data_IF_927730074153
#
_entry.id   IF_927730074153
#
_cell.length_a   1.000
_cell.length_b   1.000
_cell.length_c   1.000
_cell.angle_alpha   90.00
_cell.angle_beta   90.00
_cell.angle_gamma   90.00
#
_symmetry.space_group_name_H-M   'P 1'
#
loop_
_entity.id
_entity.type
_entity.pdbx_description
1 polymer ?
#
# COMPACT_ATOMS: atom_id res chain seq x y z
N UNK A 1 -2.89 -38.19 -65.79
CA UNK A 1 -2.73 -38.22 -67.41
C UNK A 1 -1.68 -37.42 -67.39
N UNK A 2 -0.05 -37.64 -68.36
CA UNK A 2 1.18 -36.76 -68.82
C UNK A 2 2.04 -36.46 -68.16
N UNK A 3 3.15 -37.73 -68.54
CA UNK A 3 4.61 -37.39 -68.60
C UNK A 3 4.93 -36.00 -68.67
N UNK A 4 6.24 -35.29 -67.94
CA UNK A 4 6.92 -35.66 -69.03
C UNK A 4 8.62 -35.67 -67.49
N UNK A 5 8.99 -36.87 -67.89
CA UNK A 5 10.64 -37.29 -68.25
C UNK A 5 11.38 -35.87 -68.25
N UNK A 6 12.63 -35.97 -67.33
CA UNK A 6 13.89 -36.32 -67.77
C UNK A 6 14.73 -36.15 -66.38
N UNK A 7 15.26 -37.27 -66.45
CA UNK A 7 16.64 -37.43 -65.84
C UNK A 7 17.96 -37.27 -66.66
N UNK A 8 18.83 -36.63 -66.47
CA UNK A 8 20.03 -36.52 -66.91
C UNK A 8 21.24 -36.93 -66.12
N UNK A 9 22.01 -38.04 -65.91
CA UNK A 9 22.82 -38.94 -64.99
C UNK A 9 23.95 -38.13 -65.74
N UNK A 10 24.98 -37.76 -65.01
CA UNK A 10 26.28 -37.83 -65.75
C UNK A 10 27.34 -38.67 -64.83
N UNK A 11 27.80 -39.71 -64.76
CA UNK A 11 28.87 -40.42 -64.09
C UNK A 11 30.41 -40.11 -64.99
N UNK A 12 31.21 -39.19 -64.24
CA UNK A 12 32.57 -39.88 -64.28
C UNK A 12 33.24 -39.12 -63.29
N UNK A 13 34.02 -39.58 -62.49
CA UNK A 13 35.51 -39.14 -62.21
C UNK A 13 35.83 -39.73 -60.59
N UNK A 14 35.87 -41.24 -60.46
CA UNK A 14 36.82 -41.36 -59.00
C UNK A 14 38.10 -40.79 -59.03
N UNK A 15 38.46 -39.81 -57.88
CA UNK A 15 39.37 -39.76 -57.03
C UNK A 15 39.30 -39.69 -55.84
N UNK A 16 40.56 -40.27 -55.23
CA UNK A 16 40.81 -40.60 -53.41
C UNK A 16 40.24 -39.96 -52.78
N UNK A 17 39.81 -41.17 -51.28
CA UNK A 17 39.39 -41.53 -49.74
C UNK A 17 39.58 -39.80 -49.50
N UNK A 18 39.10 -38.90 -48.71
CA UNK A 18 39.02 -38.49 -47.67
C UNK A 18 37.66 -39.05 -46.88
N UNK A 19 37.96 -39.79 -45.50
CA UNK A 19 37.23 -39.85 -44.52
C UNK A 19 37.00 -38.96 -43.36
N UNK A 20 35.64 -37.95 -44.30
CA UNK A 20 34.69 -36.93 -43.83
C UNK A 20 33.83 -37.60 -43.18
N UNK A 21 34.18 -38.16 -41.67
CA UNK A 21 32.92 -39.09 -41.25
C UNK A 21 31.37 -38.09 -41.40
N UNK A 22 30.64 -38.90 -41.43
CA UNK A 22 28.93 -39.11 -41.34
C UNK A 22 28.32 -38.21 -40.00
N UNK A 23 28.80 -36.95 -39.85
CA UNK A 23 28.07 -36.39 -38.97
C UNK A 23 27.18 -35.73 -39.47
N UNK A 24 25.56 -36.97 -39.38
CA UNK A 24 24.53 -36.69 -39.46
C UNK A 24 24.55 -36.05 -38.30
N UNK A 25 24.05 -34.82 -38.16
CA UNK A 25 23.77 -33.73 -37.02
C UNK A 25 22.16 -34.04 -36.90
N UNK A 26 22.02 -35.44 -36.18
CA UNK A 26 20.44 -35.62 -35.79
C UNK A 26 20.02 -34.16 -34.81
N UNK A 27 19.28 -33.93 -35.29
CA UNK A 27 18.54 -32.73 -34.74
C UNK A 27 17.68 -32.91 -33.76
N UNK A 28 18.58 -33.63 -32.96
CA UNK A 28 17.99 -33.90 -31.54
C UNK A 28 16.67 -33.04 -31.55
N UNK A 29 15.46 -33.52 -31.39
CA UNK A 29 13.72 -32.07 -31.41
C UNK A 29 14.28 -31.55 -29.92
N UNK A 30 14.22 -30.00 -30.17
CA UNK A 30 14.11 -29.67 -29.05
C UNK A 30 13.48 -30.09 -27.82
N UNK A 31 13.83 -30.42 -27.15
CA UNK A 31 13.51 -31.29 -25.55
C UNK A 31 13.13 -30.23 -25.05
N UNK A 32 11.60 -29.75 -24.88
CA UNK A 32 11.23 -28.97 -24.11
C UNK A 32 11.61 -29.31 -22.29
N UNK A 33 12.69 -28.34 -22.41
CA UNK A 33 13.11 -28.26 -20.91
C UNK A 33 12.00 -28.09 -20.18
N UNK A 34 11.29 -29.09 -19.36
CA UNK A 34 10.93 -29.20 -17.99
C UNK A 34 11.57 -28.36 -17.70
N UNK A 35 11.02 -27.07 -17.42
CA UNK A 35 11.60 -26.04 -16.43
C UNK A 35 10.82 -26.50 -15.08
N UNK A 36 11.20 -27.43 -14.08
CA UNK A 36 10.95 -27.56 -12.84
C UNK A 36 10.04 -26.45 -12.09
N UNK A 37 9.20 -26.62 -11.49
CA UNK A 37 8.38 -25.70 -10.89
C UNK A 37 9.40 -25.31 -9.90
N UNK A 38 9.23 -24.33 -9.12
CA UNK A 38 10.12 -23.72 -8.01
C UNK A 38 9.64 -24.48 -6.84
N UNK A 39 10.61 -25.09 -6.39
CA UNK A 39 10.22 -25.45 -5.11
C UNK A 39 11.42 -25.17 -3.79
N UNK A 40 10.69 -24.74 -3.08
CA UNK A 40 11.38 -23.27 -2.28
C UNK A 40 11.92 -23.90 -0.74
N UNK A 41 11.87 -25.52 -0.88
CA UNK A 41 11.88 -26.61 -0.09
C UNK A 41 11.23 -26.11 1.45
N UNK A 42 12.03 -25.65 2.65
CA UNK A 42 11.78 -25.44 4.04
C UNK A 42 11.30 -24.27 4.25
N UNK A 43 11.53 -23.36 3.25
CA UNK A 43 11.04 -22.10 3.48
C UNK A 43 9.72 -21.26 2.91
N UNK A 44 9.29 -20.18 3.69
CA UNK A 44 8.22 -19.75 2.77
C UNK A 44 8.87 -18.26 2.70
N UNK A 45 9.29 -17.77 1.25
CA UNK A 45 9.87 -16.87 0.91
C UNK A 45 9.39 -15.27 0.56
N UNK A 46 8.43 -15.04 1.55
CA UNK A 46 7.22 -14.31 1.77
C UNK A 46 7.99 -12.89 2.43
N UNK A 47 7.74 -11.66 2.03
CA UNK A 47 8.34 -10.62 2.49
C UNK A 47 7.12 -9.92 3.36
N UNK A 48 7.20 -9.44 4.33
CA UNK A 48 6.13 -7.94 5.44
C UNK A 48 6.52 -7.04 4.89
N UNK A 49 5.51 -6.20 5.08
CA UNK A 49 6.32 -4.44 5.42
C UNK A 49 5.21 -3.52 6.56
N UNK A 50 6.03 -3.67 7.55
CA UNK A 50 5.53 -3.19 8.86
C UNK A 50 5.41 -1.72 9.71
N UNK A 51 5.00 -1.30 9.89
CA UNK A 51 5.21 0.44 10.80
C UNK A 51 5.47 -0.14 12.50
N UNK A 52 6.27 0.68 13.37
CA UNK A 52 6.33 0.36 14.81
C UNK A 52 6.99 -0.77 15.12
N UNK A 53 7.66 -1.88 14.15
CA UNK A 53 8.87 -2.34 14.28
C UNK A 53 10.26 -1.88 15.07
N UNK A 54 10.45 -2.58 16.54
CA UNK A 54 11.75 -2.67 16.92
C UNK A 54 11.96 -1.13 18.25
N UNK A 55 10.90 -0.89 18.51
CA UNK A 55 10.24 0.51 19.16
C UNK A 55 9.83 1.25 18.65
N UNK A 56 9.83 1.79 17.23
CA UNK A 56 10.15 2.93 16.66
C UNK A 56 8.29 3.14 16.11
N UNK A 57 8.34 4.51 16.04
CA UNK A 57 6.96 5.40 15.75
C UNK A 57 6.03 4.44 14.57
N UNK A 58 5.05 4.45 14.59
CA UNK A 58 3.89 3.08 14.19
C UNK A 58 4.17 3.66 12.77
N UNK A 59 4.08 5.18 12.32
CA UNK A 59 4.32 5.32 10.92
C UNK A 59 5.89 4.63 10.18
N UNK A 60 6.71 4.31 10.95
CA UNK A 60 7.95 3.97 10.73
C UNK A 60 8.06 2.91 10.14
N UNK A 61 8.10 2.44 8.61
CA UNK A 61 7.71 1.04 7.86
C UNK A 61 8.86 0.35 7.49
N UNK A 62 9.17 -0.99 7.90
CA UNK A 62 10.30 -1.37 7.32
C UNK A 62 9.84 -3.08 7.09
N UNK A 63 10.86 -3.44 5.87
CA UNK A 63 10.67 -4.83 5.65
C UNK A 63 11.20 -5.56 6.52
N UNK A 64 10.95 -6.90 6.07
CA UNK A 64 11.12 -8.21 6.74
C UNK A 64 10.54 -9.55 5.99
N UNK A 65 11.55 -10.26 6.47
CA UNK A 65 11.34 -11.73 5.74
C UNK A 65 10.29 -12.01 6.95
N UNK A 66 8.97 -13.10 6.32
CA UNK A 66 7.95 -13.25 7.12
C UNK A 66 8.50 -14.78 7.94
N UNK A 67 9.04 -15.47 7.04
CA UNK A 67 9.53 -16.96 7.11
C UNK A 67 10.42 -16.69 8.25
N UNK A 68 10.58 -17.62 9.68
CA UNK A 68 11.76 -17.34 10.32
C UNK A 68 12.91 -18.02 9.97
N UNK A 69 12.94 -19.08 9.26
CA UNK A 69 14.23 -19.35 8.59
C UNK A 69 14.74 -18.12 7.67
N UNK A 70 13.88 -17.67 7.05
CA UNK A 70 14.57 -16.59 5.94
C UNK A 70 15.11 -15.42 7.22
N UNK A 71 14.46 -14.98 8.08
CA UNK A 71 14.28 -13.94 8.97
C UNK A 71 15.66 -13.75 9.78
N UNK A 72 16.81 -15.40 10.11
CA UNK A 72 17.46 -15.62 11.08
C UNK A 72 18.51 -14.59 11.12
N UNK A 73 19.08 -14.12 11.99
CA UNK A 73 20.30 -13.19 11.90
C UNK A 73 19.65 -12.01 11.11
N UNK A 74 18.63 -11.56 10.57
CA UNK A 74 18.31 -10.35 9.74
C UNK A 74 17.38 -9.45 10.40
N UNK A 75 17.29 -8.14 10.64
CA UNK A 75 16.93 -6.92 11.20
C UNK A 75 16.04 -6.07 10.10
N UNK A 76 15.21 -5.69 10.44
CA UNK A 76 14.27 -4.76 9.79
C UNK A 76 14.90 -3.85 8.82
N UNK A 77 14.80 -3.54 7.85
CA UNK A 77 15.36 -2.85 6.85
C UNK A 77 14.44 -1.91 6.27
N UNK A 78 14.74 -0.69 5.87
CA UNK A 78 13.54 0.37 5.31
C UNK A 78 14.06 0.34 3.92
N UNK A 79 15.24 -0.70 3.09
CA UNK A 79 15.52 -0.92 2.18
C UNK A 79 15.15 -2.31 1.73
N UNK A 80 13.97 -2.87 0.64
CA UNK A 80 13.94 -3.81 0.30
C UNK A 80 14.51 -4.46 -0.37
N UNK A 81 15.38 -3.94 -0.81
CA UNK A 81 16.83 -5.12 -1.75
C UNK A 81 17.55 -5.67 -0.65
N UNK A 82 17.81 -5.08 0.71
CA UNK A 82 18.49 -6.30 1.81
C UNK A 82 17.67 -7.16 1.97
N UNK A 83 16.29 -7.11 2.14
CA UNK A 83 15.37 -8.13 2.40
C UNK A 83 15.39 -9.43 1.42
N UNK A 84 14.83 -8.67 -0.14
CA UNK A 84 15.25 -9.85 -1.14
C UNK A 84 16.43 -10.80 -0.95
N UNK A 85 17.82 -9.75 -0.57
CA UNK A 85 18.88 -10.40 -0.67
C UNK A 85 18.91 -11.32 0.52
N UNK A 86 18.60 -11.32 1.85
CA UNK A 86 18.47 -12.13 2.34
C UNK A 86 18.22 -13.62 1.73
N UNK A 87 16.68 -13.25 1.79
CA UNK A 87 15.37 -14.34 1.39
C UNK A 87 16.15 -15.22 0.43
N UNK A 88 16.70 -14.76 -0.85
CA UNK A 88 17.36 -15.61 -1.46
C UNK A 88 18.55 -16.39 -1.28
N UNK A 89 19.82 -15.59 -0.48
CA UNK A 89 21.00 -16.46 0.56
C UNK A 89 19.96 -17.54 0.97
N UNK A 90 19.25 -17.47 1.64
CA UNK A 90 18.98 -18.25 2.56
C UNK A 90 17.90 -19.82 1.79
N UNK A 91 17.42 -19.37 0.55
CA UNK A 91 16.97 -20.47 -0.51
C UNK A 91 18.52 -20.95 -0.96
N UNK A 92 19.40 -20.22 -0.58
CA UNK A 92 20.53 -21.37 -1.61
C UNK A 92 21.26 -21.82 -0.46
N UNK A 93 21.40 -21.63 0.85
CA UNK A 93 21.96 -21.96 2.09
C UNK A 93 21.30 -23.15 3.09
N UNK A 94 20.03 -22.94 3.45
CA UNK A 94 19.16 -23.11 4.57
C UNK A 94 17.42 -23.86 4.09
N UNK A 95 17.28 -23.44 3.19
CA UNK A 95 16.16 -23.93 2.89
C UNK A 95 16.07 -25.49 1.87
N UNK A 96 17.14 -25.62 1.10
CA UNK A 96 17.18 -26.88 0.41
C UNK A 96 16.10 -26.36 -1.09
N UNK A 97 16.06 -25.24 -1.42
CA UNK A 97 15.87 -24.70 -2.71
C UNK A 97 16.17 -25.46 -3.33
N UNK A 98 15.43 -25.95 -5.00
CA UNK A 98 15.85 -26.09 -6.06
C UNK A 98 16.58 -25.06 -7.02
N UNK A 99 17.08 -25.69 -8.51
CA UNK A 99 17.84 -24.37 -8.89
C UNK A 99 16.47 -23.66 -9.45
N UNK A 100 15.47 -23.69 -9.85
CA UNK A 100 14.33 -23.43 -10.48
C UNK A 100 13.84 -22.30 -9.08
N UNK A 101 13.75 -22.60 -7.85
CA UNK A 101 13.25 -21.65 -6.90
C UNK A 101 14.02 -20.35 -6.98
N UNK A 102 15.73 -20.48 -6.92
CA UNK A 102 16.97 -19.93 -6.86
C UNK A 102 16.77 -18.56 -7.85
N UNK A 103 17.08 -19.19 -9.24
CA UNK A 103 16.36 -18.72 -10.64
C UNK A 103 15.12 -17.38 -10.20
N UNK A 104 13.96 -18.21 -10.00
CA UNK A 104 12.80 -17.03 -9.63
C UNK A 104 13.07 -16.37 -8.68
N UNK A 105 13.71 -16.60 -7.71
CA UNK A 105 14.50 -15.50 -6.54
C UNK A 105 15.24 -14.48 -7.06
N UNK A 106 16.40 -14.83 -8.29
CA UNK A 106 16.78 -13.69 -8.84
C UNK A 106 16.60 -13.01 -9.49
N UNK A 107 15.28 -13.66 -10.27
CA UNK A 107 14.44 -12.58 -11.26
C UNK A 107 13.37 -11.84 -10.26
N UNK A 108 13.13 -12.63 -8.93
CA UNK A 108 12.37 -11.18 -8.16
C UNK A 108 13.26 -10.36 -8.11
N UNK A 109 13.84 -10.65 -7.40
CA UNK A 109 15.07 -9.56 -7.17
C UNK A 109 15.33 -8.40 -7.82
N UNK A 110 15.57 -8.86 -9.17
CA UNK A 110 15.81 -8.00 -10.41
C UNK A 110 14.54 -7.15 -10.58
N UNK A 111 13.67 -7.44 -10.22
CA UNK A 111 12.15 -7.35 -10.86
C UNK A 111 12.48 -5.60 -9.42
N UNK A 112 12.24 -6.47 -7.88
CA UNK A 112 12.34 -5.17 -7.06
C UNK A 112 13.00 -4.12 -7.20
N UNK A 113 14.16 -4.53 -7.71
CA UNK A 113 15.31 -3.19 -8.32
C UNK A 113 14.87 -2.65 -8.78
N UNK A 114 14.18 -3.05 -9.73
CA UNK A 114 13.54 -2.25 -11.12
C UNK A 114 12.54 -1.22 -10.58
N UNK A 115 11.36 -1.88 -9.53
CA UNK A 115 10.45 -0.80 -9.43
C UNK A 115 10.91 0.13 -8.38
N UNK A 116 11.74 0.33 -7.84
CA UNK A 116 12.66 1.32 -6.91
C UNK A 116 11.48 1.71 -5.61
N UNK A 117 10.44 1.21 -5.70
CA UNK A 117 9.59 2.01 -4.71
C UNK A 117 9.71 0.56 -3.40
N UNK A 118 9.53 1.98 -2.08
CA UNK A 118 10.04 1.30 -0.79
C UNK A 118 8.34 1.45 0.19
N UNK A 119 7.25 0.90 -0.12
CA UNK A 119 6.27 0.73 0.49
C UNK A 119 5.47 -0.76 0.21
N UNK A 120 4.44 -0.78 0.62
CA UNK A 120 3.06 -2.07 0.95
C UNK A 120 3.63 -2.77 -0.91
N UNK A 121 3.30 -2.03 -1.98
CA UNK A 121 3.00 -2.79 -3.15
C UNK A 121 4.64 -3.39 -3.52
N UNK A 122 6.00 -3.13 -3.04
CA UNK A 122 7.09 -3.71 -2.65
C UNK A 122 6.78 -5.30 -2.43
N UNK A 123 6.30 -5.34 -0.92
CA UNK A 123 6.35 -6.69 -0.53
C UNK A 123 4.94 -7.80 -1.39
N UNK A 124 3.72 -6.71 -1.82
CA UNK A 124 3.20 -7.55 -2.28
C UNK A 124 3.48 -7.86 -4.17
N UNK A 125 4.30 -7.10 -4.54
CA UNK A 125 4.51 -7.64 -6.09
C UNK A 125 5.71 -8.58 -5.52
N UNK A 126 6.61 -8.35 -4.53
CA UNK A 126 7.39 -9.47 -4.42
C UNK A 126 6.83 -10.85 -4.03
N UNK A 127 6.01 -11.01 -3.15
CA UNK A 127 4.96 -12.73 -2.72
C UNK A 127 4.58 -12.97 -4.44
N UNK A 128 3.98 -11.99 -4.95
CA UNK A 128 3.40 -11.97 -6.42
C UNK A 128 4.00 -13.11 -6.87
N UNK A 129 5.67 -12.32 -7.78
CA UNK A 129 6.10 -13.31 -8.26
C UNK A 129 6.93 -14.36 -7.63
N UNK A 130 6.88 -14.66 -6.62
CA UNK A 130 7.25 -15.94 -5.51
C UNK A 130 6.27 -16.53 -5.83
N UNK A 131 4.67 -16.83 -6.48
CA UNK A 131 3.73 -17.38 -6.18
C UNK A 131 2.61 -17.42 -4.96
N UNK A 132 2.75 -16.33 -3.91
CA UNK A 132 1.94 -15.90 -3.10
C UNK A 132 1.18 -14.79 -3.04
N UNK A 133 1.25 -14.75 -4.34
CA UNK A 133 -0.31 -13.74 -4.46
C UNK A 133 -1.27 -13.38 -3.18
N UNK A 134 -2.05 -12.22 -2.68
CA UNK A 134 -2.75 -11.75 -1.69
C UNK A 134 -2.14 -12.54 -0.39
N UNK A 135 -0.57 -12.73 -0.20
CA UNK A 135 -0.22 -13.02 1.22
C UNK A 135 -0.38 -11.47 2.17
N UNK A 136 -0.95 -11.97 3.40
CA UNK A 136 -1.11 -10.67 4.03
C UNK A 136 0.34 -9.88 4.32
N UNK A 137 0.69 -9.18 4.24
CA UNK A 137 1.83 -8.09 4.33
C UNK A 137 2.26 -7.79 5.27
N UNK A 138 0.75 -7.48 6.51
CA UNK A 138 0.60 -6.66 7.64
C UNK A 138 0.10 -7.63 8.99
N UNK A 139 1.20 -9.03 9.05
CA UNK A 139 0.89 -9.80 10.13
C UNK A 139 0.40 -9.41 11.38
N UNK A 140 1.52 -8.63 11.75
CA UNK A 140 1.92 -8.47 13.20
C UNK A 140 0.90 -6.93 13.96
N UNK A 141 -0.19 -6.75 12.42
CA UNK A 141 -1.37 -5.72 12.80
C UNK A 141 -0.68 -4.09 13.01
N UNK A 142 0.48 -3.79 12.67
CA UNK A 142 1.38 -2.24 12.48
C UNK A 142 0.14 -1.79 11.44
N UNK A 143 0.26 -0.10 12.45
CA UNK A 143 -0.57 0.46 11.35
C UNK A 143 -0.68 0.38 9.75
N UNK A 144 -2.05 0.67 9.25
CA UNK A 144 -2.06 0.41 8.07
C UNK A 144 -1.35 2.07 7.40
N UNK A 145 -0.85 1.35 5.68
CA UNK A 145 0.15 2.63 4.68
C UNK A 145 -1.01 3.74 5.05
N UNK A 146 -0.20 4.17 4.54
CA UNK A 146 -0.99 6.07 4.54
C UNK A 146 -1.56 6.11 3.26
N UNK A 147 -1.31 5.09 1.86
CA UNK A 147 -2.38 4.61 1.04
C UNK A 147 -3.14 4.00 1.47
N UNK A 148 -3.41 2.67 2.45
CA UNK A 148 -4.50 1.89 2.47
C UNK A 148 -5.60 2.85 3.75
N UNK A 149 -4.89 3.92 4.62
CA UNK A 149 -5.59 4.60 5.25
C UNK A 149 -6.52 5.53 4.36
N UNK A 150 -6.27 6.47 3.17
CA UNK A 150 -6.64 7.19 2.55
C UNK A 150 -7.84 6.10 1.78
N UNK A 151 -7.41 4.68 0.97
CA UNK A 151 -8.59 3.95 0.35
C UNK A 151 -9.26 3.73 1.30
N UNK A 152 -9.17 3.69 2.51
CA UNK A 152 -10.21 2.75 3.44
C UNK A 152 -11.00 4.25 3.95
N UNK A 153 -10.62 5.14 4.31
CA UNK A 153 -11.59 6.60 4.04
C UNK A 153 -12.34 6.93 2.72
N UNK A 154 -11.62 6.61 1.59
CA UNK A 154 -12.27 6.89 0.57
C UNK A 154 -13.52 6.03 -0.04
N UNK A 155 -13.39 4.93 0.69
CA UNK A 155 -14.75 3.56 0.66
C UNK A 155 -15.31 3.92 1.57
N UNK A 156 -15.17 4.43 2.75
CA UNK A 156 -16.17 4.28 3.93
C UNK A 156 -16.92 5.86 3.50
N UNK A 157 -16.53 6.98 2.87
CA UNK A 157 -17.04 7.71 2.35
C UNK A 157 -17.80 7.58 1.34
N UNK A 158 -17.62 6.90 0.34
CA UNK A 158 -18.68 6.13 -1.02
C UNK A 158 -19.53 5.65 -0.24
N UNK A 159 -19.51 4.96 0.64
CA UNK A 159 -20.70 3.54 1.29
C UNK A 159 -21.43 4.43 2.47
N UNK A 160 -21.25 5.57 2.44
CA UNK A 160 -22.19 6.84 3.16
C UNK A 160 -23.37 7.02 2.02
N UNK A 161 -24.03 6.54 1.42
CA UNK A 161 -25.16 7.09 0.08
C UNK A 161 -25.25 8.46 1.15
N UNK A 162 -25.70 9.49 0.97
CA UNK A 162 -26.67 10.74 1.55
C UNK A 162 -27.72 10.18 2.00
N UNK A 163 -28.45 9.98 3.05
CA UNK A 163 -29.56 9.66 3.23
C UNK A 163 -30.28 11.02 2.93
N UNK A 164 -31.47 10.53 1.69
CA UNK A 164 -32.28 11.84 1.41
C UNK A 164 -32.62 12.72 2.10
N UNK A 165 -31.80 14.12 2.78
CA UNK A 165 -31.90 14.89 3.77
C UNK A 165 -33.82 15.45 3.52
N UNK A 166 -34.50 15.40 4.47
CA UNK A 166 -35.77 15.36 4.14
C UNK A 166 -35.49 16.89 5.25
N UNK A 167 -36.00 17.49 4.41
CA UNK A 167 -35.88 19.26 5.02
C UNK A 167 -36.89 19.49 6.49
N UNK A 168 -37.06 20.42 7.33
CA UNK A 168 -37.45 20.35 8.19
C UNK A 168 -38.50 21.40 8.05
N UNK A 169 -39.88 21.45 8.01
CA UNK A 169 -40.29 22.67 7.70
C UNK A 169 -40.86 23.19 8.96
N UNK A 170 -41.09 24.33 9.06
CA UNK A 170 -42.19 25.23 10.33
C UNK A 170 -43.10 25.41 10.15
N UNK A 171 -44.06 24.84 9.15
CA UNK A 171 -45.59 25.03 9.29
C UNK A 171 -45.93 23.37 8.92
N UNK A 172 -45.26 22.51 8.77
CA UNK A 172 -45.73 21.57 8.80
C UNK A 172 -44.92 20.26 9.77
N UNK A 173 -45.22 20.01 10.61
CA UNK A 173 -44.38 18.72 11.71
C UNK A 173 -44.48 17.56 10.76
N UNK A 174 -43.09 17.25 11.08
CA UNK A 174 -42.70 15.82 10.02
C UNK A 174 -41.76 15.19 11.08
N UNK A 175 -42.40 14.36 11.83
CA UNK A 175 -41.52 13.30 12.94
C UNK A 175 -40.55 12.35 12.47
N UNK A 176 -39.98 12.44 10.94
CA UNK A 176 -38.98 12.03 10.18
C UNK A 176 -37.86 12.61 10.33
N UNK A 177 -37.76 13.99 10.43
CA UNK A 177 -37.02 14.97 9.61
C UNK A 177 -35.78 15.00 10.46
N UNK A 178 -34.18 14.90 9.15
CA UNK A 178 -33.33 14.98 9.71
C UNK A 178 -32.48 15.90 9.53
N UNK A 179 -32.87 17.32 9.40
CA UNK A 179 -32.65 18.51 9.41
C UNK A 179 -32.74 19.79 8.87
N UNK A 180 -32.85 20.61 9.55
CA UNK A 180 -33.08 22.02 8.95
C UNK A 180 -32.12 22.39 7.89
N UNK A 181 -32.68 22.95 6.60
CA UNK A 181 -31.75 23.58 5.26
C UNK A 181 -31.19 24.60 5.97
N UNK A 182 -29.60 24.79 5.83
CA UNK A 182 -28.93 25.68 6.03
C UNK A 182 -28.86 26.94 4.90
N UNK A 183 -29.60 27.78 5.78
CA UNK A 183 -29.35 29.12 4.68
C UNK A 183 -28.15 28.97 3.79
N UNK A 184 -28.70 30.04 2.87
CA UNK A 184 -27.97 30.19 1.02
C UNK A 184 -27.01 30.87 1.54
N UNK A 185 -26.55 31.34 2.74
CA UNK A 185 -25.22 32.41 2.98
C UNK A 185 -24.03 31.36 2.83
N UNK A 186 -23.93 29.79 3.54
CA UNK A 186 -23.82 29.10 3.15
C UNK A 186 -23.09 28.23 2.53
N UNK A 187 -23.59 28.33 0.76
CA UNK A 187 -23.30 27.67 0.02
C UNK A 187 -23.30 28.47 -1.61
N UNK A 188 -22.75 30.13 -1.51
CA UNK A 188 -21.94 30.26 -2.23
C UNK A 188 -20.70 29.68 -2.54
N UNK A 189 -20.04 29.08 -3.25
CA UNK A 189 -18.90 28.53 -3.88
C UNK A 189 -18.00 29.16 -2.44
N UNK A 190 -17.11 28.88 -1.60
CA UNK A 190 -15.75 29.00 -1.32
C UNK A 190 -15.04 28.17 -2.71
N UNK A 191 -14.27 29.38 -3.39
CA UNK A 191 -13.87 28.54 -4.88
C UNK A 191 -12.96 26.86 -4.32
N UNK A 192 -12.72 26.15 -5.16
CA UNK A 192 -11.92 25.10 -5.23
C UNK A 192 -10.40 25.65 -4.71
N UNK A 193 -9.71 26.37 -4.28
CA UNK A 193 -8.40 26.34 -4.17
C UNK A 193 -7.65 24.82 -4.04
N UNK A 194 -7.48 24.81 -5.33
CA UNK A 194 -5.98 23.78 -5.72
C UNK A 194 -5.17 23.72 -4.78
N UNK A 195 -4.99 23.42 -3.66
CA UNK A 195 -3.22 23.77 -3.32
C UNK A 195 -2.79 23.29 -4.27
N UNK A 196 -1.89 23.94 -5.12
CA UNK A 196 -0.54 23.97 -5.29
C UNK A 196 0.37 24.66 -4.23
N UNK A 197 0.96 23.32 -4.23
CA UNK A 197 2.08 23.89 -3.32
C UNK A 197 3.29 24.72 -3.34
N UNK A 198 2.95 26.09 -3.59
CA UNK A 198 3.96 27.17 -3.58
C UNK A 198 4.28 26.61 -2.48
N UNK A 199 5.83 26.51 -2.45
CA UNK A 199 6.62 26.31 -1.10
C UNK A 199 6.68 27.79 -0.92
N UNK A 200 5.79 28.31 0.28
CA UNK A 200 5.85 29.33 0.76
C UNK A 200 7.11 29.12 2.02
N UNK A 201 8.05 29.93 2.17
CA UNK A 201 9.42 29.20 3.26
C UNK A 201 8.34 29.76 4.43
N UNK A 202 8.43 29.20 5.78
CA UNK A 202 7.87 29.14 6.89
C UNK A 202 7.69 30.32 7.09
N UNK A 203 6.65 30.94 7.58
CA UNK A 203 7.11 32.58 8.12
C UNK A 203 7.88 32.08 9.55
N UNK A 204 8.90 32.75 9.54
CA UNK A 204 9.79 32.99 11.06
C UNK A 204 8.67 33.86 11.78
N UNK A 205 7.90 32.94 12.76
CA UNK A 205 7.61 33.28 14.17
C UNK A 205 8.36 34.27 14.69
N UNK A 206 8.58 35.40 14.44
CA UNK A 206 9.13 36.01 15.26
C UNK A 206 8.30 36.56 16.43
N UNK A 207 8.68 35.58 17.76
CA UNK A 207 8.13 35.70 19.05
C UNK A 207 7.77 36.95 19.02
N UNK A 208 6.40 37.07 19.28
CA UNK A 208 5.62 38.44 20.01
C UNK A 208 6.28 38.80 21.26
N UNK A 209 6.18 40.01 21.61
CA UNK A 209 6.51 40.29 23.05
C UNK A 209 5.72 40.00 23.87
N UNK A 210 5.78 39.16 25.01
CA UNK A 210 4.81 38.85 25.70
C UNK A 210 3.70 39.48 26.16
N UNK A 211 2.64 39.40 25.59
CA UNK A 211 1.59 40.39 25.92
C UNK A 211 1.89 40.07 27.95
N UNK A 212 1.40 41.60 28.83
CA UNK A 212 1.84 41.45 30.08
C UNK A 212 0.56 40.78 30.63
N UNK A 213 0.69 39.33 30.89
CA UNK A 213 -0.01 38.63 31.74
C UNK A 213 -0.57 39.51 33.16
N UNK A 214 -1.97 39.77 33.13
CA UNK A 214 -2.51 40.79 33.70
C UNK A 214 -3.39 39.41 34.62
N UNK A 215 -3.04 39.31 35.88
CA UNK A 215 -3.52 38.31 36.91
C UNK A 215 -4.64 39.00 37.41
N UNK A 216 -5.30 40.01 37.46
CA UNK A 216 -6.76 40.81 37.76
C UNK A 216 -7.79 40.82 36.67
N UNK A 217 -7.00 40.88 35.76
CA UNK A 217 -8.20 40.86 34.41
C UNK A 217 -8.95 39.30 34.60
N UNK A 218 -7.81 37.81 34.36
CA UNK A 218 -8.80 36.66 34.07
C UNK A 218 -9.29 36.51 35.63
N UNK A 219 -9.33 37.14 36.95
CA UNK A 219 -9.80 36.56 38.18
C UNK A 219 -11.00 37.53 37.83
N UNK A 220 -11.05 38.71 37.02
CA UNK A 220 -12.52 39.36 36.80
C UNK A 220 -13.78 38.68 35.72
N UNK A 221 -12.70 37.69 34.42
CA UNK A 221 -13.54 37.21 34.04
C UNK A 221 -13.96 35.50 34.04
N UNK A 222 -13.18 35.26 35.91
CA UNK A 222 -13.51 33.53 36.02
C UNK A 222 -14.72 34.28 37.24
N UNK A 223 -14.67 35.09 37.90
CA UNK A 223 -16.09 36.08 38.67
C UNK A 223 -17.27 36.19 37.91
N UNK A 224 -17.02 36.92 37.07
CA UNK A 224 -17.96 36.99 35.70
C UNK A 224 -18.92 35.49 35.44
N UNK A 225 -17.90 34.40 35.48
CA UNK A 225 -18.73 33.18 34.63
C UNK A 225 -18.98 32.70 36.01
N UNK A 226 -18.59 32.41 37.29
CA UNK A 226 -18.89 32.28 38.27
C UNK A 226 -20.37 32.29 38.99
N UNK A 227 -20.69 33.85 38.37
CA UNK A 227 -22.09 34.63 39.03
C UNK A 227 -22.99 34.37 38.05
N UNK A 228 -22.79 33.62 37.15
CA UNK A 228 -24.39 32.84 35.84
C UNK A 228 -25.18 31.79 36.98
N UNK A 229 -26.30 32.75 37.37
CA UNK A 229 -27.42 31.60 37.99
C UNK A 229 -28.06 30.59 37.19
N UNK A 230 -27.58 28.99 37.91
CA UNK A 230 -28.46 28.25 37.12
C UNK A 230 -29.70 28.26 37.09
N UNK A 231 -30.23 27.89 35.91
CA UNK A 231 -31.77 28.49 35.35
C UNK A 231 -32.47 26.59 34.78
N UNK A 232 -32.91 26.07 35.61
CA UNK A 232 -33.30 24.92 35.91
C UNK A 232 -34.05 24.44 34.22
N UNK A 233 -33.80 23.96 33.44
CA UNK A 233 -34.90 23.69 32.08
C UNK A 233 -36.37 23.05 32.47
N UNK A 234 -37.16 23.27 31.95
CA UNK A 234 -38.26 22.83 32.66
C UNK A 234 -39.45 22.17 31.49
N UNK A 235 -40.19 20.68 31.43
CA UNK A 235 -40.80 20.50 29.99
C UNK A 235 -42.33 20.87 29.87
N UNK A 236 -42.65 21.56 31.11
CA UNK A 236 -43.80 21.97 30.90
C UNK A 236 -43.95 23.53 30.47
N UNK A 237 -43.25 24.35 30.63
CA UNK A 237 -43.14 25.57 29.88
C UNK A 237 -41.57 26.30 29.22
N UNK A 238 -41.71 26.39 27.73
CA UNK A 238 -40.63 26.61 26.97
C UNK A 238 -39.19 27.86 27.40
N UNK A 239 -38.25 27.78 27.86
CA UNK A 239 -37.33 29.05 28.49
C UNK A 239 -36.52 29.20 27.87
N UNK A 240 -35.76 29.90 26.67
CA UNK A 240 -34.73 30.22 25.99
C UNK A 240 -33.59 30.10 26.45
N UNK A 241 -33.07 30.70 27.75
CA UNK A 241 -32.44 30.84 28.73
C UNK A 241 -32.19 29.98 29.85
N UNK A 242 -32.69 28.74 29.39
CA UNK A 242 -31.92 27.99 30.45
C UNK A 242 -30.08 27.23 30.69
N UNK A 243 -29.88 26.77 31.90
CA UNK A 243 -28.55 26.74 31.81
C UNK A 243 -28.48 25.17 31.77
N UNK A 244 -29.08 24.25 32.27
CA UNK A 244 -29.13 23.14 32.48
C UNK A 244 -30.30 22.52 32.87
N UNK A 245 -30.01 21.07 32.69
CA UNK A 245 -31.09 20.04 33.22
C UNK A 245 -30.72 19.04 34.64
N UNK A 246 -31.51 19.31 35.65
CA UNK A 246 -30.85 18.37 36.71
C UNK A 246 -31.18 16.77 36.31
#
# INVERSE_FOLDING_TARGET
>A
MHLETTAVALLYAASSVSAAALGTKMSWGAEKTVKESADFGLCIPTMKFEGGLGERAAPDFTFLPMDPLCARGQQEAQNPNIITNRICDQLSTACGANEAAKELCRDAQTKIRSLGTRNKSTADTWNTLLGFGGALTNPDGGAPSPKDLKKKRDVEITKREPEPLIPCSASVWIDNCTGWPRSKRDVEAAPVVKREVEIIPNPVYKRSPAADFDPEAMKSEWQKRADIPMIPCSTDVWIDDCTGWY
#
